data_IF_396903434223
#
_entry.id   IF_396903434223
#
_cell.length_a   1.000
_cell.length_b   1.000
_cell.length_c   1.000
_cell.angle_alpha   90.00
_cell.angle_beta   90.00
_cell.angle_gamma   90.00
#
_symmetry.space_group_name_H-M   'P 1'
#
loop_
_entity.id
_entity.type
_entity.pdbx_description
1 polymer ?
#
# COMPACT_ATOMS: atom_id res chain seq x y z
N UNK A 1 -0.26 -46.24 -63.90
CA UNK A 1 -0.39 -47.12 -62.35
C UNK A 1 0.04 -46.47 -61.29
N UNK A 2 -0.94 -45.24 -61.03
CA UNK A 2 -1.64 -45.96 -60.14
C UNK A 2 -1.40 -46.58 -58.27
N UNK A 3 -0.94 -45.94 -57.64
CA UNK A 3 -1.32 -46.33 -56.45
C UNK A 3 -0.36 -47.17 -55.58
N UNK A 4 0.53 -46.56 -55.03
CA UNK A 4 1.00 -47.17 -53.70
C UNK A 4 2.06 -46.45 -53.07
N UNK A 5 1.39 -45.02 -52.85
CA UNK A 5 1.99 -44.07 -51.88
C UNK A 5 1.11 -43.32 -51.05
N UNK A 6 0.77 -44.28 -49.94
CA UNK A 6 -0.79 -44.06 -48.98
C UNK A 6 0.05 -44.54 -47.58
N UNK A 7 1.14 -45.12 -47.26
CA UNK A 7 1.06 -45.14 -46.13
C UNK A 7 2.33 -44.35 -45.23
N UNK A 8 2.88 -43.49 -45.18
CA UNK A 8 3.97 -42.98 -44.50
C UNK A 8 3.50 -41.18 -44.43
N UNK A 9 2.12 -40.68 -44.20
CA UNK A 9 2.04 -39.64 -44.04
C UNK A 9 1.00 -39.45 -42.85
N UNK A 10 1.17 -39.95 -41.94
CA UNK A 10 0.25 -39.67 -40.13
C UNK A 10 0.79 -40.00 -39.47
N UNK A 11 2.04 -39.63 -39.25
CA UNK A 11 2.96 -39.62 -37.99
C UNK A 11 4.43 -38.67 -38.23
N UNK A 12 4.49 -37.48 -39.08
CA UNK A 12 5.10 -36.47 -37.77
C UNK A 12 4.05 -35.02 -38.00
N UNK A 13 3.63 -34.58 -37.52
CA UNK A 13 2.87 -32.97 -37.15
C UNK A 13 2.04 -33.22 -35.97
N UNK A 14 2.27 -33.48 -34.87
CA UNK A 14 1.63 -33.23 -33.40
C UNK A 14 2.59 -32.55 -32.43
N UNK A 15 2.93 -31.77 -32.68
CA UNK A 15 3.72 -30.23 -32.35
C UNK A 15 2.78 -29.11 -32.34
N UNK A 16 1.64 -29.38 -32.01
CA UNK A 16 0.97 -28.21 -31.60
C UNK A 16 2.26 -27.18 -30.04
N UNK A 17 2.77 -26.43 -31.03
CA UNK A 17 3.52 -25.12 -30.43
C UNK A 17 2.83 -25.00 -29.31
N UNK A 18 3.18 -24.69 -28.16
CA UNK A 18 2.85 -23.69 -27.05
C UNK A 18 3.44 -22.10 -27.41
N UNK A 19 2.32 -21.75 -28.15
CA UNK A 19 2.56 -20.33 -28.72
C UNK A 19 2.28 -19.73 -27.04
N UNK A 20 3.53 -19.58 -26.30
CA UNK A 20 3.49 -18.23 -25.76
C UNK A 20 3.40 -16.93 -26.36
N UNK A 21 2.47 -16.52 -26.32
CA UNK A 21 2.58 -14.93 -26.77
C UNK A 21 3.40 -14.17 -26.43
N UNK A 22 5.11 -14.54 -26.82
CA UNK A 22 5.74 -13.39 -26.18
C UNK A 22 5.31 -11.58 -26.71
N UNK A 23 4.48 -10.95 -25.66
CA UNK A 23 3.79 -9.86 -25.84
C UNK A 23 5.66 -9.41 -26.02
N UNK A 24 5.47 -8.84 -27.44
CA UNK A 24 6.29 -7.37 -27.85
C UNK A 24 6.34 -6.31 -26.92
N UNK A 25 7.30 -6.63 -26.13
CA UNK A 25 7.75 -4.34 -25.01
C UNK A 25 8.21 -4.31 -26.20
N UNK A 26 7.94 -3.02 -26.64
CA UNK A 26 8.58 -2.00 -27.03
C UNK A 26 9.29 -1.46 -26.48
N UNK A 27 10.89 -1.77 -27.10
CA UNK A 27 11.84 -1.15 -25.50
C UNK A 27 11.59 0.33 -25.67
N UNK A 28 11.62 1.04 -27.14
CA UNK A 28 11.30 2.66 -27.09
C UNK A 28 10.10 3.22 -26.25
N UNK A 29 9.37 2.16 -26.11
CA UNK A 29 7.93 2.78 -25.53
C UNK A 29 8.44 2.73 -23.75
N UNK A 30 9.32 1.54 -23.20
CA UNK A 30 9.79 1.51 -22.07
C UNK A 30 10.11 2.62 -21.29
N UNK A 31 11.54 3.06 -22.55
CA UNK A 31 12.20 3.84 -22.21
C UNK A 31 11.48 5.16 -22.08
N UNK A 32 10.58 5.25 -22.80
CA UNK A 32 9.90 6.83 -23.04
C UNK A 32 9.11 6.97 -21.47
N UNK A 33 8.43 5.84 -21.56
CA UNK A 33 7.96 6.15 -19.82
C UNK A 33 8.79 5.67 -18.64
N UNK A 34 10.07 5.27 -18.56
CA UNK A 34 10.89 5.64 -17.74
C UNK A 34 11.10 6.82 -17.41
N UNK A 35 11.24 8.01 -18.46
CA UNK A 35 11.90 9.07 -18.41
C UNK A 35 10.64 9.94 -18.24
N UNK A 36 9.44 9.52 -17.79
CA UNK A 36 8.20 10.06 -17.64
C UNK A 36 8.01 10.33 -15.84
N UNK A 37 8.08 8.87 -15.76
CA UNK A 37 7.87 8.16 -14.11
C UNK A 37 9.07 8.84 -13.46
N UNK A 38 10.38 8.66 -14.24
CA UNK A 38 11.88 8.97 -13.44
C UNK A 38 12.24 10.56 -13.59
N UNK A 39 11.37 11.29 -12.81
CA UNK A 39 11.85 12.67 -12.82
C UNK A 39 13.18 13.33 -12.93
N UNK A 40 13.72 14.38 -13.76
CA UNK A 40 15.35 14.59 -13.47
C UNK A 40 15.76 14.93 -12.11
N UNK A 41 16.57 14.57 -11.33
CA UNK A 41 17.20 14.14 -10.44
C UNK A 41 18.44 15.68 -9.95
N UNK A 42 18.38 16.11 -8.61
CA UNK A 42 19.26 17.13 -8.14
C UNK A 42 20.45 16.20 -7.47
N UNK A 43 20.33 14.94 -7.08
CA UNK A 43 21.16 14.16 -6.26
C UNK A 43 20.44 13.17 -6.59
N UNK A 44 21.33 11.73 -7.03
CA UNK A 44 20.91 10.31 -6.54
C UNK A 44 21.34 9.38 -5.27
N UNK A 45 20.65 9.20 -4.40
CA UNK A 45 21.14 7.80 -3.14
C UNK A 45 21.06 6.64 -3.65
N UNK A 46 22.40 6.38 -3.76
CA UNK A 46 22.03 4.61 -3.73
C UNK A 46 22.17 4.10 -1.89
N UNK A 47 20.78 3.49 -1.84
CA UNK A 47 20.56 3.07 -0.69
C UNK A 47 21.33 1.20 0.31
N UNK A 48 21.38 1.18 1.09
CA UNK A 48 21.75 0.12 1.80
C UNK A 48 20.94 -1.01 1.01
N UNK A 49 19.69 -1.10 1.09
CA UNK A 49 18.91 -2.24 0.86
C UNK A 49 19.18 -2.19 -0.94
N UNK A 50 20.36 -1.57 -1.77
CA UNK A 50 20.67 -1.56 -2.97
C UNK A 50 19.47 -0.78 -4.19
N UNK A 51 18.76 -0.25 -3.85
CA UNK A 51 17.71 0.87 -4.35
C UNK A 51 18.19 1.80 -4.60
N UNK A 52 17.88 2.89 -5.48
CA UNK A 52 17.82 4.26 -5.92
C UNK A 52 17.06 5.43 -5.02
N UNK A 53 17.44 6.47 -4.79
CA UNK A 53 16.07 7.37 -4.41
C UNK A 53 16.42 8.41 -5.12
N UNK A 54 15.78 9.11 -5.80
CA UNK A 54 16.40 10.49 -6.97
C UNK A 54 15.56 11.42 -6.29
N UNK A 55 16.25 12.45 -5.30
CA UNK A 55 15.87 13.70 -5.05
C UNK A 55 15.22 14.81 -6.07
N UNK A 56 14.53 14.89 -6.18
CA UNK A 56 13.79 15.68 -7.08
C UNK A 56 12.94 16.76 -6.65
N UNK A 57 13.26 17.98 -7.83
CA UNK A 57 12.83 19.52 -6.80
C UNK A 57 11.54 19.40 -6.70
N UNK A 58 10.95 19.61 -5.61
CA UNK A 58 9.50 19.65 -4.84
C UNK A 58 8.42 20.13 -5.52
N UNK A 59 8.88 20.97 -6.78
CA UNK A 59 7.60 21.53 -7.97
C UNK A 59 7.79 20.77 -9.10
N UNK A 60 8.55 19.75 -9.02
CA UNK A 60 8.85 19.21 -10.81
C UNK A 60 8.43 17.44 -10.14
N UNK A 61 8.29 16.92 -9.34
CA UNK A 61 7.83 15.76 -8.69
C UNK A 61 6.44 15.03 -9.36
N UNK A 62 6.73 13.85 -9.80
CA UNK A 62 5.55 13.47 -10.71
C UNK A 62 4.46 13.94 -10.51
N UNK A 63 3.37 13.91 -9.17
CA UNK A 63 2.38 14.24 -8.72
C UNK A 63 1.97 15.48 -9.93
N UNK A 64 2.43 16.73 -10.17
CA UNK A 64 1.94 17.67 -11.25
C UNK A 64 2.13 17.53 -12.59
N UNK A 65 2.21 15.96 -13.08
CA UNK A 65 1.82 15.42 -14.12
C UNK A 65 0.28 15.37 -14.50
N UNK A 66 -0.21 15.32 -13.51
CA UNK A 66 -1.44 15.44 -13.12
C UNK A 66 -2.65 16.29 -13.65
N UNK A 67 -3.11 16.05 -14.86
CA UNK A 67 -3.70 17.29 -15.77
C UNK A 67 -4.73 18.10 -14.20
N UNK A 68 -5.00 17.68 -13.24
CA UNK A 68 -6.03 18.38 -12.03
C UNK A 68 -4.98 18.99 -11.44
N UNK A 69 -3.81 18.80 -11.40
CA UNK A 69 -2.62 19.29 -10.39
C UNK A 69 -1.74 20.13 -11.09
N UNK A 70 -1.50 20.73 -12.43
CA UNK A 70 -0.91 21.52 -12.83
C UNK A 70 -0.43 22.94 -12.55
N UNK A 71 -1.50 23.80 -11.83
CA UNK A 71 -2.14 24.90 -10.61
C UNK A 71 -1.73 24.53 -9.87
N UNK A 72 -1.41 23.42 -9.01
CA UNK A 72 -1.86 23.33 -7.84
C UNK A 72 -0.95 24.01 -7.19
N UNK A 73 -0.97 25.03 -5.89
CA UNK A 73 -0.32 25.48 -4.90
C UNK A 73 0.10 24.00 -3.98
N UNK A 74 1.27 23.80 -3.87
CA UNK A 74 2.13 23.40 -2.66
C UNK A 74 1.57 23.60 -1.71
N UNK A 75 1.50 22.56 -0.26
CA UNK A 75 1.51 22.74 0.66
C UNK A 75 2.63 21.98 1.30
N UNK A 76 2.80 22.67 2.61
CA UNK A 76 4.54 22.36 3.03
C UNK A 76 4.08 21.41 4.18
N UNK A 77 3.07 21.63 4.56
CA UNK A 77 2.78 21.10 6.18
C UNK A 77 1.36 21.18 6.18
N UNK A 78 0.54 20.42 6.87
CA UNK A 78 -0.71 20.30 6.96
C UNK A 78 -1.28 21.42 8.19
N UNK A 79 -2.45 22.39 7.64
CA UNK A 79 -2.99 23.29 8.58
C UNK A 79 -3.16 23.04 10.34
N UNK A 80 -3.31 21.80 10.37
CA UNK A 80 -3.47 21.55 11.85
C UNK A 80 -2.07 20.84 12.59
N UNK A 81 -2.15 21.08 13.81
CA UNK A 81 -0.75 20.66 14.24
C UNK A 81 -0.78 19.01 14.45
N UNK A 82 0.39 18.66 13.60
CA UNK A 82 0.22 17.32 13.72
C UNK A 82 1.05 17.20 14.92
N UNK A 83 0.76 15.46 15.47
CA UNK A 83 0.74 15.34 16.53
C UNK A 83 2.04 15.58 17.40
N UNK A 84 2.32 15.74 18.73
CA UNK A 84 3.62 16.30 19.14
C UNK A 84 4.55 14.82 19.03
N UNK A 85 5.84 15.30 18.58
CA UNK A 85 6.80 14.55 18.07
C UNK A 85 6.81 13.64 19.75
N UNK A 86 6.47 12.23 19.17
CA UNK A 86 6.61 11.28 20.29
C UNK A 86 8.42 11.66 20.88
N UNK A 87 8.66 12.04 21.48
CA UNK A 87 9.21 12.77 22.66
C UNK A 87 10.61 11.32 22.69
N UNK A 88 10.24 10.25 22.47
CA UNK A 88 11.16 8.89 22.28
C UNK A 88 11.14 8.27 20.80
N UNK A 89 12.13 9.74 20.25
CA UNK A 89 13.08 9.34 19.22
C UNK A 89 14.10 8.72 20.09
N UNK A 90 13.81 7.35 20.09
CA UNK A 90 15.55 6.61 20.86
C UNK A 90 16.16 6.67 19.01
N UNK A 91 16.84 7.54 19.02
CA UNK A 91 17.90 7.66 17.54
C UNK A 91 18.19 6.33 17.05
N UNK A 92 17.95 5.30 17.71
CA UNK A 92 17.44 3.60 16.81
C UNK A 92 16.38 3.19 15.80
N UNK A 93 15.11 4.08 15.98
CA UNK A 93 14.34 3.83 14.88
C UNK A 93 13.81 5.14 13.71
N UNK A 94 15.12 6.59 14.04
CA UNK A 94 15.14 6.54 12.81
C UNK A 94 15.95 5.88 11.19
N UNK A 95 16.83 4.83 12.38
CA UNK A 95 17.53 3.85 11.41
C UNK A 95 16.62 3.13 10.29
N UNK A 96 15.61 3.21 10.68
CA UNK A 96 14.36 1.65 10.70
C UNK A 96 13.57 2.11 9.24
N UNK A 97 13.35 3.95 8.86
CA UNK A 97 11.83 4.25 8.08
C UNK A 97 13.29 4.98 7.03
N UNK A 98 12.42 5.39 5.73
CA UNK A 98 12.99 6.14 4.84
C UNK A 98 14.69 5.83 4.94
N UNK A 99 14.92 7.69 4.29
CA UNK A 99 16.93 7.60 4.29
C UNK A 99 17.61 7.80 5.73
N UNK A 100 18.73 7.38 5.85
CA UNK A 100 19.20 6.63 6.90
C UNK A 100 20.40 7.62 7.32
N UNK A 101 21.34 8.07 6.71
CA UNK A 101 22.57 8.61 6.62
C UNK A 101 22.46 10.02 5.86
N UNK A 102 22.23 9.40 4.65
CA UNK A 102 22.09 10.80 3.27
C UNK A 102 20.67 11.20 3.45
N UNK A 103 20.84 12.73 2.78
CA UNK A 103 19.72 13.78 2.94
C UNK A 103 19.21 14.11 1.72
N UNK A 104 18.32 14.29 1.80
CA UNK A 104 18.20 15.05 0.12
C UNK A 104 18.01 16.73 0.01
N UNK A 105 18.39 17.74 -0.61
CA UNK A 105 19.53 19.19 -0.79
C UNK A 105 17.80 19.64 -0.45
N UNK A 106 18.22 20.72 0.48
CA UNK A 106 16.91 21.85 0.41
C UNK A 106 15.92 22.14 -0.65
N UNK A 107 14.88 21.75 -0.63
CA UNK A 107 14.49 22.19 -2.15
C UNK A 107 13.68 20.92 -2.97
N UNK A 108 14.02 20.10 -2.28
CA UNK A 108 13.91 18.42 -3.40
C UNK A 108 13.63 17.61 -2.18
N UNK A 109 12.17 16.10 -2.60
CA UNK A 109 12.10 15.59 -1.94
C UNK A 109 12.80 13.67 -2.75
N UNK A 110 12.86 13.03 -1.65
CA UNK A 110 13.11 11.91 -1.99
C UNK A 110 12.24 10.82 -2.83
N UNK A 111 12.55 10.09 -4.21
CA UNK A 111 11.32 9.84 -4.71
C UNK A 111 12.26 8.19 -5.28
N UNK A 112 11.93 7.36 -4.80
CA UNK A 112 12.44 5.99 -5.32
C UNK A 112 12.26 5.97 -6.69
N UNK A 113 13.64 5.62 -7.50
CA UNK A 113 13.83 5.16 -8.66
C UNK A 113 12.86 4.14 -9.42
N UNK A 114 12.12 4.16 -10.36
CA UNK A 114 11.91 3.03 -11.02
C UNK A 114 12.37 2.21 -12.02
N UNK A 115 12.90 0.80 -11.83
CA UNK A 115 14.10 0.61 -13.19
C UNK A 115 13.01 0.06 -14.20
N UNK A 116 13.51 -0.42 -15.02
CA UNK A 116 13.30 -1.14 -16.25
C UNK A 116 12.72 -2.45 -16.42
N UNK A 117 13.03 -3.06 -15.25
CA UNK A 117 12.27 -4.57 -14.78
C UNK A 117 10.93 -4.30 -14.08
N UNK A 118 11.07 -3.52 -12.95
CA UNK A 118 9.82 -3.10 -12.31
C UNK A 118 9.07 -2.49 -12.74
N UNK A 119 8.89 -1.73 -13.88
CA UNK A 119 8.06 -0.91 -14.88
C UNK A 119 7.60 -2.14 -15.83
N UNK A 120 8.35 -3.16 -16.23
CA UNK A 120 8.08 -3.95 -17.48
C UNK A 120 6.79 -4.79 -16.36
N UNK A 121 7.42 -5.52 -14.96
CA UNK A 121 6.99 -6.12 -14.41
C UNK A 121 5.22 -5.60 -13.65
N UNK A 122 5.16 -4.48 -13.64
CA UNK A 122 3.96 -3.37 -13.26
C UNK A 122 3.01 -3.60 -14.68
N UNK A 123 3.48 -3.58 -16.11
CA UNK A 123 2.99 -3.30 -16.85
C UNK A 123 1.78 -4.95 -17.01
N UNK A 124 2.61 -5.82 -16.64
CA UNK A 124 2.13 -7.00 -17.28
C UNK A 124 0.77 -7.56 -16.42
N UNK A 125 0.77 -6.71 -14.96
CA UNK A 125 -0.07 -7.25 -14.26
C UNK A 125 -1.01 -6.41 -14.21
N UNK A 126 -2.09 -6.66 -14.37
CA UNK A 126 -3.20 -5.64 -13.58
C UNK A 126 -3.73 -5.49 -12.36
N UNK A 127 -2.05 -4.63 -11.77
CA UNK A 127 -1.67 -4.36 -10.44
C UNK A 127 -2.65 -3.71 -9.76
N UNK A 128 -2.95 -2.35 -10.01
CA UNK A 128 -4.61 -1.66 -9.91
C UNK A 128 -5.60 -2.41 -9.73
N UNK A 129 -6.00 -3.44 -9.85
CA UNK A 129 -6.80 -4.39 -10.10
C UNK A 129 -6.71 -5.36 -8.47
N UNK A 130 -5.36 -5.42 -8.45
CA UNK A 130 -5.76 -6.86 -7.31
C UNK A 130 -6.02 -5.87 -5.59
N UNK A 131 -6.87 -5.48 -6.14
CA UNK A 131 -7.09 -4.24 -4.74
C UNK A 131 -9.04 -3.52 -4.75
N UNK A 132 -9.08 -4.45 -5.93
CA UNK A 132 -10.44 -5.12 -6.45
C UNK A 132 -11.28 -6.41 -5.34
N UNK A 133 -11.82 -6.12 -4.90
CA UNK A 133 -12.71 -7.44 -3.87
C UNK A 133 -13.28 -8.46 -4.84
N UNK A 134 -13.53 -8.04 -6.14
CA UNK A 134 -14.15 -8.36 -7.25
C UNK A 134 -13.54 -9.42 -7.97
N UNK A 135 -11.99 -9.60 -7.74
CA UNK A 135 -10.68 -10.07 -8.67
C UNK A 135 -10.29 -11.07 -7.99
N UNK A 136 -10.63 -12.28 -8.94
CA UNK A 136 -10.12 -13.69 -8.07
C UNK A 136 -9.00 -13.68 -7.19
N UNK A 137 -8.77 -14.47 -6.44
CA UNK A 137 -7.39 -14.64 -5.81
C UNK A 137 -7.09 -13.20 -4.46
N UNK A 138 -7.83 -12.41 -4.48
CA UNK A 138 -8.17 -11.56 -3.63
C UNK A 138 -8.86 -11.62 -2.39
N UNK A 139 -8.42 -11.51 -1.20
CA UNK A 139 -8.90 -12.13 0.08
C UNK A 139 -8.89 -10.72 1.73
N UNK A 140 -9.54 -10.52 1.90
CA UNK A 140 -9.30 -9.48 3.08
C UNK A 140 -10.08 -9.84 4.34
N UNK A 141 -9.21 -9.40 5.41
CA UNK A 141 -9.80 -9.36 6.93
C UNK A 141 -9.18 -8.01 7.39
N UNK A 142 -10.46 -7.26 7.16
CA UNK A 142 -10.56 -5.89 7.75
C UNK A 142 -11.88 -5.35 8.56
N UNK A 143 -11.81 -4.48 9.14
CA UNK A 143 -12.45 -4.15 10.50
C UNK A 143 -12.86 -2.61 9.60
N UNK A 144 -13.62 -1.93 9.84
CA UNK A 144 -14.01 -0.77 9.41
C UNK A 144 -15.51 -0.12 10.01
N UNK A 145 -15.32 0.70 10.25
CA UNK A 145 -16.31 2.22 10.92
C UNK A 145 -17.52 2.13 9.80
N UNK A 146 -18.86 1.77 10.52
CA UNK A 146 -19.81 1.69 9.54
C UNK A 146 -20.43 3.35 8.90
N UNK A 147 -20.91 3.15 7.84
CA UNK A 147 -21.44 4.12 7.77
C UNK A 147 -22.39 4.70 7.98
N UNK A 148 -23.50 4.38 9.09
CA UNK A 148 -23.98 5.25 10.13
C UNK A 148 -23.78 6.35 10.63
N UNK A 149 -22.09 6.07 11.01
CA UNK A 149 -21.76 7.30 11.73
C UNK A 149 -20.99 8.38 11.25
N UNK A 150 -20.89 7.94 9.97
CA UNK A 150 -20.21 9.18 9.26
C UNK A 150 -20.76 10.57 8.71
N UNK A 151 -20.26 11.43 8.50
CA UNK A 151 -18.43 11.70 7.93
C UNK A 151 -17.64 11.47 9.12
N UNK A 152 -16.14 11.15 8.58
CA UNK A 152 -15.18 10.83 9.29
C UNK A 152 -13.90 11.96 8.14
N UNK A 153 -13.03 12.09 8.73
CA UNK A 153 -11.75 12.97 8.40
C UNK A 153 -10.78 12.65 9.09
N UNK A 154 -10.86 11.58 9.54
CA UNK A 154 -9.49 11.05 9.96
C UNK A 154 -9.36 9.48 10.82
N UNK A 155 -8.57 8.97 10.05
CA UNK A 155 -8.14 7.24 10.47
C UNK A 155 -6.78 7.54 11.34
N UNK A 156 -6.29 6.77 12.16
CA UNK A 156 -5.09 6.23 12.98
C UNK A 156 -5.00 4.68 13.46
N UNK A 157 -3.87 4.83 13.39
CA UNK A 157 -3.43 3.29 14.50
C UNK A 157 -2.24 3.08 14.40
N UNK A 158 -1.61 2.57 15.45
CA UNK A 158 -0.30 1.67 15.35
C UNK A 158 -0.10 0.32 14.97
N UNK A 159 0.46 0.25 14.36
CA UNK A 159 0.27 -1.14 13.54
C UNK A 159 1.55 -2.09 13.57
N UNK A 160 1.35 -3.28 13.92
CA UNK A 160 2.71 -3.97 14.03
C UNK A 160 2.93 -4.56 12.17
N UNK A 161 4.33 -4.24 12.44
CA UNK A 161 4.72 -4.88 11.06
C UNK A 161 5.92 -6.18 10.77
N UNK A 162 4.84 -6.99 9.86
CA UNK A 162 5.36 -8.39 9.28
C UNK A 162 5.96 -8.12 7.70
N UNK A 163 7.09 -9.35 7.38
CA UNK A 163 7.69 -9.82 6.96
C UNK A 163 6.68 -11.25 6.18
N UNK A 164 5.27 -11.08 6.04
CA UNK A 164 4.81 -12.33 5.62
C UNK A 164 5.53 -13.24 4.51
N UNK A 165 5.52 -14.88 4.69
CA UNK A 165 6.07 -15.36 3.59
C UNK A 165 5.31 -15.84 2.21
N UNK A 166 5.79 -14.93 1.23
CA UNK A 166 5.12 -15.41 -0.28
C UNK A 166 6.26 -16.46 -0.85
N UNK A 167 4.57 -17.43 -1.35
CA UNK A 167 5.41 -18.74 -2.22
C UNK A 167 5.87 -18.16 -4.15
N UNK A 168 4.88 -17.19 -4.33
CA UNK A 168 5.33 -16.73 -5.44
C UNK A 168 5.87 -15.33 -5.68
N UNK A 169 6.40 -14.62 -6.93
CA UNK A 169 6.65 -13.13 -6.82
C UNK A 169 5.36 -12.53 -7.36
N UNK A 170 4.79 -12.87 -7.76
CA UNK A 170 3.46 -12.35 -8.12
C UNK A 170 2.07 -12.42 -7.00
N UNK A 171 2.36 -12.79 -5.64
CA UNK A 171 1.60 -12.96 -4.63
C UNK A 171 2.01 -11.42 -4.08
N UNK A 172 0.47 -11.19 -2.87
CA UNK A 172 1.12 -9.84 -2.12
C UNK A 172 -0.12 -10.01 -0.78
N UNK A 173 0.71 -9.61 -0.01
CA UNK A 173 0.25 -9.29 1.61
C UNK A 173 0.77 -8.25 2.15
N UNK A 174 -0.26 -7.26 2.64
CA UNK A 174 -0.97 -6.10 2.90
C UNK A 174 -1.18 -5.70 4.24
N UNK A 175 -1.20 -4.71 4.95
CA UNK A 175 -1.87 -4.06 5.82
C UNK A 175 -1.87 -2.67 5.92
N UNK A 176 -3.01 -1.86 5.73
CA UNK A 176 -3.47 -0.87 5.88
C UNK A 176 -4.63 0.08 6.65
N UNK A 177 -4.34 1.25 6.76
CA UNK A 177 -5.48 2.52 7.41
C UNK A 177 -5.75 2.53 5.73
N UNK A 178 -7.45 2.72 5.95
CA UNK A 178 -8.03 3.32 4.43
C UNK A 178 -8.44 4.39 4.86
N UNK A 179 -9.61 5.34 4.29
CA UNK A 179 -10.24 6.16 3.70
C UNK A 179 -11.25 5.64 2.45
N UNK A 180 -12.39 5.47 2.54
CA UNK A 180 -13.31 5.78 1.46
C UNK A 180 -14.56 6.58 1.62
N UNK A 181 -15.25 6.86 0.14
CA UNK A 181 -16.20 7.17 0.11
C UNK A 181 -17.08 6.61 -1.10
N UNK A 182 -18.06 5.99 -0.81
CA UNK A 182 -19.03 4.66 -2.10
C UNK A 182 -17.95 3.94 -2.62
N UNK A 183 -18.35 3.10 -3.44
CA UNK A 183 -17.40 2.32 -4.18
C UNK A 183 -16.36 2.89 -4.72
N UNK A 184 -15.83 4.11 -5.34
CA UNK A 184 -15.48 4.88 -6.17
C UNK A 184 -14.05 5.49 -6.01
N UNK A 185 -14.26 5.98 -4.38
CA UNK A 185 -12.93 7.14 -4.11
C UNK A 185 -12.22 6.25 -3.19
N UNK A 186 -10.69 5.89 -2.58
CA UNK A 186 -10.22 5.21 -1.60
C UNK A 186 -8.93 5.96 -1.86
N UNK A 187 -8.20 5.98 -0.59
CA UNK A 187 -7.18 5.74 -0.23
C UNK A 187 -6.95 4.82 1.31
N UNK A 188 -5.19 4.09 0.52
CA UNK A 188 -4.95 3.09 1.42
C UNK A 188 -3.64 3.69 1.92
N UNK A 189 -2.97 3.77 3.14
CA UNK A 189 -1.97 3.53 3.55
C UNK A 189 -1.56 2.77 4.03
N UNK A 190 -0.04 1.64 4.51
CA UNK A 190 0.18 1.36 5.30
C UNK A 190 1.54 0.58 4.99
N UNK A 191 1.99 -0.50 4.92
CA UNK A 191 2.90 -1.66 4.84
C UNK A 191 2.44 -2.88 3.81
N UNK A 192 3.38 -3.50 3.01
CA UNK A 192 3.18 -4.24 2.14
C UNK A 192 4.29 -5.69 1.82
N UNK A 193 3.92 -6.56 1.61
CA UNK A 193 5.38 -7.36 0.76
C UNK A 193 4.67 -7.38 -0.46
N UNK A 194 5.28 -7.04 -1.76
CA UNK A 194 5.22 -6.96 -2.63
C UNK A 194 5.96 -7.35 -3.95
N UNK A 195 6.54 -8.68 -4.55
CA UNK A 195 7.78 -8.49 -4.77
C UNK A 195 7.35 -8.04 -6.26
N UNK A 196 6.48 -8.00 -6.98
CA UNK A 196 6.03 -7.84 -8.57
C UNK A 196 6.44 -6.43 -8.61
N UNK A 197 6.47 -5.35 -7.98
CA UNK A 197 6.38 -4.00 -7.66
C UNK A 197 7.87 -3.40 -7.32
N UNK A 198 9.03 -4.24 -6.79
CA UNK A 198 10.16 -3.80 -6.59
C UNK A 198 11.11 -4.90 -7.09
N UNK A 199 10.92 -5.17 -8.01
CA UNK A 199 11.79 -6.02 -8.82
C UNK A 199 12.08 -7.92 -8.43
N UNK A 200 11.23 -8.36 -7.67
CA UNK A 200 10.85 -9.24 -7.11
C UNK A 200 11.42 -9.64 -5.68
N UNK A 201 11.66 -8.47 -5.05
CA UNK A 201 11.99 -8.36 -3.41
C UNK A 201 11.08 -8.41 -2.85
N UNK A 202 11.23 -9.64 -1.86
CA UNK A 202 9.88 -9.61 -1.13
C UNK A 202 10.35 -9.40 0.63
N UNK A 203 11.15 -8.35 0.49
CA UNK A 203 10.77 -7.68 1.78
C UNK A 203 9.79 -6.85 1.70
N UNK A 204 9.92 -6.12 3.51
CA UNK A 204 8.38 -4.91 3.62
C UNK A 204 8.35 -3.86 2.89
N UNK A 205 7.34 -2.64 2.46
CA UNK A 205 7.87 -1.67 2.24
C UNK A 205 7.11 -0.92 2.72
N UNK A 206 7.02 0.28 2.86
CA UNK A 206 5.87 1.03 3.48
C UNK A 206 5.12 1.45 1.90
N UNK A 207 4.02 2.13 1.57
CA UNK A 207 3.23 2.15 0.62
C UNK A 207 1.99 2.81 0.85
N UNK A 208 1.65 3.59 -0.37
CA UNK A 208 -0.11 4.31 -0.50
C UNK A 208 -0.32 3.96 -1.38
N UNK A 209 -1.99 3.31 -2.01
CA UNK A 209 -2.69 3.69 -2.88
C UNK A 209 -4.03 4.12 -3.04
N UNK A 210 -4.23 4.65 -3.86
CA UNK A 210 -5.45 5.47 -4.17
C UNK A 210 -6.29 5.11 -5.24
N UNK A 211 -7.25 5.37 -5.62
CA UNK A 211 -8.44 5.71 -6.57
C UNK A 211 -9.48 6.54 -6.60
N UNK A 212 -9.68 6.55 -7.70
CA UNK A 212 -11.03 8.19 -7.90
C UNK A 212 -12.45 7.15 -8.76
N UNK A 213 -11.85 6.24 -8.40
CA UNK A 213 -13.05 5.14 -9.82
C UNK A 213 -12.80 3.77 -9.67
N UNK A 214 -12.96 2.87 -8.34
CA UNK A 214 -12.12 1.35 -8.04
C UNK A 214 -11.76 1.17 -8.95
N UNK A 215 -10.24 1.55 -9.49
CA UNK A 215 -9.22 0.99 -10.09
C UNK A 215 -10.13 0.40 -11.53
N UNK A 216 -10.94 0.95 -11.87
CA UNK A 216 -11.00 0.79 -13.35
C UNK A 216 -10.21 1.60 -14.28
N UNK A 217 -10.04 2.96 -14.59
CA UNK A 217 -8.94 3.92 -15.16
C UNK A 217 -7.76 4.39 -13.85
N UNK A 218 -7.96 4.49 -12.76
CA UNK A 218 -7.41 5.07 -12.15
C UNK A 218 -6.82 4.35 -10.69
N UNK A 219 -5.52 4.85 -10.22
CA UNK A 219 -5.10 4.76 -9.08
C UNK A 219 -3.74 3.38 -9.36
N UNK A 220 -3.01 3.69 -8.69
CA UNK A 220 -1.66 2.46 -8.29
C UNK A 220 -0.64 2.89 -6.99
N UNK A 221 0.59 2.53 -6.87
CA UNK A 221 1.35 2.33 -5.80
C UNK A 221 1.97 3.75 -5.80
N UNK A 222 2.29 4.14 -4.71
CA UNK A 222 3.43 5.07 -4.32
C UNK A 222 3.11 6.43 -5.17
N UNK A 223 4.35 6.85 -6.18
CA UNK A 223 4.76 7.60 -6.89
C UNK A 223 4.79 6.72 -8.36
N UNK A 224 4.00 5.84 -8.79
CA UNK A 224 4.21 5.31 -10.21
C UNK A 224 3.30 5.82 -10.95
N UNK A 225 2.12 6.66 -10.69
CA UNK A 225 1.32 7.68 -11.53
C UNK A 225 0.86 9.40 -10.70
N UNK A 226 0.89 10.00 -11.27
CA UNK A 226 0.50 11.41 -10.54
C UNK A 226 -0.23 11.24 -10.15
N UNK A 227 -0.47 12.24 -8.26
CA UNK A 227 -1.52 12.45 -8.02
C UNK A 227 -0.65 12.80 -6.60
N UNK A 228 0.28 11.79 -5.84
CA UNK A 228 0.60 12.12 -4.17
C UNK A 228 1.53 12.86 -4.40
N UNK A 229 1.32 13.99 -3.53
CA UNK A 229 2.62 15.33 -3.45
C UNK A 229 3.27 15.07 -2.19
N UNK A 230 4.68 14.60 -2.57
CA UNK A 230 5.48 14.54 -1.14
C UNK A 230 6.44 15.69 -1.01
N UNK A 231 6.18 15.48 0.66
CA UNK A 231 6.83 16.92 1.21
C UNK A 231 7.72 16.84 1.82
N UNK A 232 7.99 15.32 2.44
CA UNK A 232 8.78 15.21 3.24
C UNK A 232 10.41 14.63 3.20
N UNK A 233 11.23 15.65 3.74
CA UNK A 233 12.92 15.48 2.97
C UNK A 233 13.45 13.70 3.23
N UNK A 234 12.82 13.13 3.84
CA UNK A 234 14.21 11.95 4.47
C UNK A 234 12.52 10.26 4.78
N UNK A 235 11.58 10.93 4.64
CA UNK A 235 10.63 9.03 4.66
C UNK A 235 9.81 9.41 3.19
N UNK A 236 9.28 8.71 2.56
CA UNK A 236 8.76 8.60 1.37
C UNK A 236 8.11 6.97 1.27
N UNK A 237 7.44 7.07 0.53
CA UNK A 237 6.37 6.29 0.21
C UNK A 237 7.41 5.34 -1.24
N UNK A 238 7.42 3.84 -0.57
CA UNK A 238 8.49 2.81 -1.36
C UNK A 238 9.43 2.86 -0.62
N UNK A 239 9.19 3.38 0.33
CA UNK A 239 10.56 2.64 1.09
C UNK A 239 10.68 1.48 1.90
N UNK A 240 11.65 0.56 1.59
CA UNK A 240 12.30 -0.36 2.75
C UNK A 240 12.23 -0.37 4.40
N UNK A 241 11.06 -1.10 4.86
CA UNK A 241 11.36 -1.18 6.40
C UNK A 241 12.55 -2.36 6.58
N UNK A 242 13.26 -1.63 7.42
CA UNK A 242 14.67 -2.20 7.91
C UNK A 242 14.76 -3.35 8.91
N UNK A 243 13.85 -3.18 9.71
CA UNK A 243 13.75 -4.19 10.54
C UNK A 243 11.78 -4.86 10.88
N UNK A 244 11.34 -5.83 11.05
CA UNK A 244 9.81 -6.26 11.34
C UNK A 244 9.68 -6.77 12.52
N UNK A 245 8.57 -7.53 13.49
CA UNK A 245 8.18 -7.89 14.42
C UNK A 245 8.82 -9.43 13.98
N UNK A 246 8.69 -10.31 15.25
CA UNK A 246 8.82 -11.67 14.81
C UNK A 246 7.90 -12.10 15.99
N UNK A 247 7.28 -12.82 15.62
CA UNK A 247 5.93 -14.04 16.26
C UNK A 247 6.67 -14.68 17.35
N UNK A 248 6.06 -14.17 18.62
CA UNK A 248 6.38 -14.49 19.97
C UNK A 248 7.37 -13.92 20.32
N UNK A 249 8.33 -13.44 19.79
CA UNK A 249 8.84 -12.19 20.25
C UNK A 249 8.89 -10.39 19.76
N UNK A 250 9.85 -9.89 19.54
CA UNK A 250 9.85 -8.25 19.12
C UNK A 250 8.84 -7.91 18.78
N UNK A 251 8.09 -6.95 19.12
CA UNK A 251 7.61 -6.46 17.99
C UNK A 251 7.84 -5.13 17.03
N UNK A 252 7.58 -4.95 16.44
CA UNK A 252 8.11 -3.46 15.52
C UNK A 252 7.18 -3.13 14.59
N UNK A 253 6.45 -1.82 15.38
CA UNK A 253 5.46 -0.94 14.88
C UNK A 253 5.47 0.61 14.56
N UNK A 254 4.67 0.71 13.91
CA UNK A 254 4.32 2.03 13.46
C UNK A 254 3.03 2.87 13.37
N UNK A 255 3.06 3.98 13.74
CA UNK A 255 2.10 4.54 13.77
C UNK A 255 1.57 5.45 11.88
N UNK A 256 0.19 4.79 11.25
CA UNK A 256 -0.39 4.97 10.25
C UNK A 256 -1.49 6.13 10.71
N UNK A 257 -1.68 7.22 9.65
CA UNK A 257 -2.71 8.28 9.87
C UNK A 257 -2.82 8.59 8.38
N UNK A 258 -4.09 8.58 7.94
CA UNK A 258 -4.95 9.61 6.96
C UNK A 258 -5.37 10.74 7.43
N UNK A 259 -5.13 11.86 7.61
CA UNK A 259 -6.25 13.06 7.86
C UNK A 259 -6.58 14.16 6.38
N UNK A 260 -8.04 14.48 6.67
CA UNK A 260 -8.15 15.68 5.67
C UNK A 260 -7.98 16.84 6.81
N UNK A 261 -7.23 17.55 5.91
CA UNK A 261 -7.07 19.06 6.48
C UNK A 261 -7.86 20.00 5.80
N UNK A 262 -8.73 20.66 6.68
CA UNK A 262 -9.52 21.64 7.21
C UNK A 262 -9.57 22.81 6.16
N UNK A 263 -8.53 23.39 5.98
CA UNK A 263 -8.07 24.24 5.31
C UNK A 263 -8.37 24.04 4.12
N UNK A 264 -7.13 23.22 3.27
CA UNK A 264 -6.95 22.83 1.85
C UNK A 264 -7.53 21.76 1.76
N UNK A 265 -8.51 21.04 2.22
CA UNK A 265 -8.74 19.81 1.63
C UNK A 265 -8.08 19.27 0.90
N UNK A 266 -6.43 18.53 1.73
CA UNK A 266 -5.84 17.66 0.82
C UNK A 266 -5.92 16.26 2.21
N UNK A 267 -5.66 15.32 1.75
CA UNK A 267 -5.49 13.99 2.93
C UNK A 267 -4.00 13.73 2.67
N UNK A 268 -3.80 14.09 3.86
CA UNK A 268 -2.36 14.16 4.24
C UNK A 268 -2.10 12.49 4.67
N UNK A 269 -1.15 11.71 4.57
CA UNK A 269 0.20 10.99 5.00
C UNK A 269 1.26 11.23 6.20
N UNK A 270 0.43 10.36 7.45
CA UNK A 270 1.72 10.85 8.52
C UNK A 270 2.17 9.02 8.82
N UNK A 271 2.87 9.26 8.69
CA UNK A 271 3.83 8.05 9.02
C UNK A 271 4.80 8.14 10.36
N UNK A 272 4.93 7.66 11.67
CA UNK A 272 5.85 7.49 12.90
C UNK A 272 5.56 9.28 13.21
N UNK A 273 4.37 10.27 13.07
CA UNK A 273 4.27 11.16 13.53
C UNK A 273 4.83 11.64 12.78
N UNK A 274 5.33 11.81 11.01
CA UNK A 274 6.25 12.94 10.17
C UNK A 274 4.82 12.69 8.72
N UNK A 275 4.62 13.94 8.42
CA UNK A 275 3.94 14.00 7.94
C UNK A 275 4.78 13.86 6.45
N UNK A 276 4.29 12.70 5.52
CA UNK A 276 5.01 12.45 4.39
C UNK A 276 4.50 13.27 3.10
N UNK A 277 3.42 13.34 3.26
CA UNK A 277 2.81 13.83 1.48
C UNK A 277 1.66 13.98 2.24
N UNK A 278 0.65 14.27 0.95
CA UNK A 278 -0.52 13.80 0.58
C UNK A 278 -1.07 13.94 -0.48
N UNK A 279 -2.53 13.62 -0.73
CA UNK A 279 -3.55 13.67 -1.97
C UNK A 279 -4.08 15.04 -2.01
N UNK A 280 -4.06 15.57 -3.02
CA UNK A 280 -4.80 16.76 -3.10
C UNK A 280 -6.65 16.49 -3.17
N UNK A 281 -7.33 17.36 -2.27
CA UNK A 281 -8.32 16.99 -2.14
C UNK A 281 -9.49 16.47 -4.13
N UNK A 282 -9.08 17.70 -4.93
CA UNK A 282 -9.23 17.80 -6.19
C UNK A 282 -9.23 16.46 -7.25
N UNK A 283 -8.93 15.56 -6.45
CA UNK A 283 -8.16 14.08 -7.30
C UNK A 283 -9.99 13.65 -6.87
N UNK A 284 -10.02 13.44 -5.90
CA UNK A 284 -11.41 13.15 -5.76
C UNK A 284 -12.84 13.17 -5.88
N UNK A 285 -13.84 12.65 -6.68
CA UNK A 285 -15.03 13.55 -6.70
C UNK A 285 -15.80 13.46 -5.93
N UNK A 286 -16.04 13.06 -4.74
CA UNK A 286 -16.84 12.66 -3.20
C UNK A 286 -16.69 12.77 -1.90
N UNK A 287 -14.82 12.54 -2.27
CA UNK A 287 -14.05 12.65 -0.72
C UNK A 287 -13.22 13.38 -0.04
N UNK A 288 -14.72 14.68 -0.01
CA UNK A 288 -14.53 15.80 0.91
C UNK A 288 -14.82 14.91 2.36
N UNK A 289 -15.26 14.10 2.50
CA UNK A 289 -14.61 12.79 3.55
C UNK A 289 -14.96 11.97 3.64
N UNK A 290 -14.83 10.74 4.20
CA UNK A 290 -14.80 9.54 3.94
C UNK A 290 -16.12 9.35 4.51
N UNK A 291 -16.86 8.39 4.00
CA UNK A 291 -17.78 6.97 4.67
C UNK A 291 -17.37 6.09 5.13
N UNK A 292 -16.47 5.76 4.86
CA UNK A 292 -15.69 4.62 5.66
C UNK A 292 -14.96 5.12 6.14
N UNK A 293 -14.05 4.65 6.67
CA UNK A 293 -12.68 4.22 7.41
C UNK A 293 -12.12 3.24 8.56
N UNK A 294 -11.12 2.41 7.92
CA UNK A 294 -11.06 1.00 8.04
C UNK A 294 -9.40 0.43 8.46
N UNK A 295 -9.06 -0.62 9.34
CA UNK A 295 -7.96 -1.30 9.06
C UNK A 295 -7.92 -2.36 9.02
N UNK A 296 -6.87 -2.98 8.75
CA UNK A 296 -6.75 -4.74 8.96
C UNK A 296 -5.96 -5.26 7.31
N UNK A 297 -6.29 -6.28 6.62
CA UNK A 297 -4.91 -6.64 5.80
C UNK A 297 -5.54 -7.46 4.83
N UNK A 298 -5.16 -7.42 3.61
CA UNK A 298 -5.49 -7.97 2.51
C UNK A 298 -4.16 -9.11 1.90
N UNK A 299 -4.81 -9.96 0.74
CA UNK A 299 -3.87 -10.57 0.42
C UNK A 299 -3.83 -10.95 -1.04
N UNK A 300 -3.21 -11.32 -2.00
CA UNK A 300 -3.32 -11.84 -3.47
C UNK A 300 -2.76 -12.83 -3.84
N UNK A 301 -3.83 -13.42 -4.67
CA UNK A 301 -2.72 -14.52 -5.21
C UNK A 301 -3.16 -14.83 -6.39
N UNK A 302 -2.56 -15.43 -7.99
CA UNK A 302 -3.71 -16.05 -9.16
C UNK A 302 -4.62 -16.95 -8.51
N UNK A 303 -5.51 -16.89 -8.87
CA UNK A 303 -6.39 -17.42 -8.97
C UNK A 303 -6.09 -19.19 -9.11
N UNK A 304 -6.78 -19.97 -8.19
CA UNK A 304 -6.52 -21.41 -8.00
C UNK A 304 -5.04 -21.52 -7.31
N UNK A 305 -4.23 -21.04 -6.89
CA UNK A 305 -3.10 -21.19 -5.52
C UNK A 305 -3.16 -20.63 -4.63
N UNK A 306 -2.08 -20.99 -4.01
CA UNK A 306 -2.15 -21.01 -2.21
C UNK A 306 -2.01 -19.98 -1.17
N UNK A 307 -3.18 -18.82 -1.48
CA UNK A 307 -2.58 -18.10 -0.60
C UNK A 307 -1.52 -17.65 0.33
N UNK A 308 -0.66 -16.54 0.34
CA UNK A 308 0.32 -16.27 1.30
C UNK A 308 -0.49 -15.95 2.80
N UNK A 309 0.52 -15.91 3.75
CA UNK A 309 0.13 -15.37 5.29
C UNK A 309 0.18 -14.08 4.85
N UNK A 310 -1.12 -13.91 5.90
CA UNK A 310 -0.93 -12.08 6.33
C UNK A 310 -0.77 -11.94 7.43
N UNK A 311 -0.26 -10.90 7.54
CA UNK A 311 0.17 -10.28 8.68
C UNK A 311 0.78 -11.52 9.30
N UNK A 312 1.00 -11.83 10.61
CA UNK A 312 2.16 -12.42 11.16
C UNK A 312 1.59 -14.26 10.83
N UNK A 313 1.14 -14.39 9.91
CA UNK A 313 0.77 -16.11 9.56
C UNK A 313 -0.31 -16.37 10.67
N UNK A 314 -0.96 -15.38 11.96
CA UNK A 314 -2.14 -16.54 12.99
C UNK A 314 -2.89 -15.19 12.50
N UNK A 315 -4.34 -16.02 13.10
CA UNK A 315 -5.36 -15.39 13.52
C UNK A 315 -5.49 -14.84 14.70
N UNK A 316 -6.83 -14.21 14.96
CA UNK A 316 -6.55 -13.18 16.21
C UNK A 316 -6.81 -14.11 17.59
N UNK A 317 -6.45 -13.65 18.39
CA UNK A 317 -6.28 -14.46 19.60
C UNK A 317 -6.36 -13.88 21.18
N UNK A 318 -6.24 -12.24 20.83
CA UNK A 318 -6.06 -11.34 21.81
C UNK A 318 -4.27 -11.48 22.52
N UNK A 319 -3.47 -12.09 22.16
CA UNK A 319 -2.13 -11.91 22.17
C UNK A 319 -1.56 -11.33 20.82
N UNK A 320 -0.99 -9.87 21.53
CA UNK A 320 -0.13 -9.01 20.79
C UNK A 320 1.15 -9.52 20.59
N UNK A 321 1.55 -10.55 20.93
CA UNK A 321 2.92 -11.30 20.21
C UNK A 321 2.50 -12.07 19.13
N UNK A 322 1.49 -12.81 18.67
CA UNK A 322 0.76 -13.60 17.97
C UNK A 322 0.27 -13.00 16.82
N UNK A 323 -0.48 -12.59 16.73
CA UNK A 323 -1.55 -12.38 15.39
C UNK A 323 -0.44 -10.42 14.86
N UNK A 324 -0.99 -10.30 13.96
CA UNK A 324 -1.10 -8.94 13.44
C UNK A 324 -2.09 -7.91 13.99
N UNK A 325 -1.61 -6.85 14.70
CA UNK A 325 -2.61 -5.78 15.62
C UNK A 325 -2.64 -4.25 14.86
N UNK A 326 -3.31 -3.33 14.75
CA UNK A 326 -3.74 -2.13 15.19
C UNK A 326 -3.52 -1.69 17.19
N UNK A 327 -3.23 -1.19 17.28
CA UNK A 327 -3.28 -0.39 18.68
C UNK A 327 -3.42 1.18 18.67
N UNK A 328 -3.77 1.62 19.54
CA UNK A 328 -4.75 3.02 19.87
C UNK A 328 -5.29 3.07 18.31
N UNK A 329 -5.96 2.62 17.96
CA UNK A 329 -6.54 2.79 16.88
C UNK A 329 -7.98 4.38 17.38
N UNK A 330 -7.93 4.98 16.53
CA UNK A 330 -8.92 6.30 16.67
C UNK A 330 -9.27 6.61 15.08
N UNK A 331 -11.02 7.15 14.82
CA UNK A 331 -11.16 8.77 14.05
C UNK A 331 -11.25 9.66 14.24
N UNK A 332 -11.57 10.96 13.38
CA UNK A 332 -12.19 11.77 13.89
C UNK A 332 -13.76 12.09 13.01
N UNK A 333 -14.75 12.29 13.41
CA UNK A 333 -15.78 12.38 12.95
C UNK A 333 -16.48 14.28 12.90
N UNK A 334 -17.25 14.90 12.61
CA UNK A 334 -18.03 16.19 12.96
C UNK A 334 -17.79 17.13 13.83
N UNK A 335 -17.57 16.00 15.26
CA UNK A 335 -16.51 16.93 15.97
C UNK A 335 -15.15 17.09 16.47
N UNK A 336 -14.63 16.73 15.18
CA UNK A 336 -13.27 17.21 15.10
C UNK A 336 -12.06 16.34 16.15
N UNK A 337 -12.55 15.44 16.70
CA UNK A 337 -11.62 15.01 18.36
C UNK A 337 -11.47 13.75 17.86
N UNK A 338 -10.23 13.64 18.13
CA UNK A 338 -10.04 11.78 17.87
C UNK A 338 -10.33 11.09 19.16
N UNK A 339 -11.64 10.15 18.78
CA UNK A 339 -12.01 8.80 19.63
C UNK A 339 -11.30 7.74 19.25
N UNK A 340 -11.64 7.08 20.07
CA UNK A 340 -11.74 5.08 19.57
C UNK A 340 -13.15 4.65 19.29
N UNK A 341 -13.11 4.19 18.08
CA UNK A 341 -14.70 3.85 17.60
C UNK A 341 -14.81 2.71 18.93
N UNK A 342 -16.50 2.84 19.43
CA UNK A 342 -17.00 1.13 20.31
C UNK A 342 -17.09 0.01 19.33
N UNK A 343 -16.97 -0.61 20.13
CA UNK A 343 -17.44 -2.19 19.06
C UNK A 343 -18.35 -2.01 17.96
N UNK A 344 -19.85 -1.74 19.10
CA UNK A 344 -21.04 -1.20 17.98
C UNK A 344 -20.76 -0.37 16.89
N UNK A 345 -19.93 0.20 16.28
CA UNK A 345 -19.74 1.19 15.97
C UNK A 345 -19.05 0.57 14.28
N UNK A 346 -18.50 -0.77 14.58
CA UNK A 346 -17.35 -1.20 13.69
C UNK A 346 -18.02 -2.51 13.11
N UNK A 347 -17.63 -3.14 11.90
CA UNK A 347 -17.87 -4.11 11.73
C UNK A 347 -16.69 -4.72 10.52
N UNK A 348 -16.79 -6.33 11.02
CA UNK A 348 -15.44 -7.22 10.11
C UNK A 348 -16.27 -7.61 9.12
N UNK A 349 -14.99 -8.09 8.20
CA UNK A 349 -15.21 -8.29 6.85
C UNK A 349 -13.79 -9.02 6.11
N UNK A 350 -14.28 -10.05 6.51
CA UNK A 350 -13.78 -11.54 6.08
C UNK A 350 -14.60 -11.76 5.14
N UNK A 351 -13.78 -12.76 3.68
CA UNK A 351 -13.98 -13.29 3.06
C UNK A 351 -13.96 -15.07 2.92
N UNK A 352 -13.05 -14.83 3.53
CA UNK A 352 -12.81 -16.42 3.88
C UNK A 352 -12.36 -16.66 5.34
N UNK A 353 -12.91 -16.83 6.41
CA UNK A 353 -12.84 -16.97 7.76
C UNK A 353 -11.83 -18.38 8.00
N UNK A 354 -11.50 -19.32 7.18
CA UNK A 354 -11.23 -20.69 7.10
C UNK A 354 -9.69 -20.32 6.80
N UNK A 355 -9.34 -18.94 6.26
CA UNK A 355 -7.73 -18.42 5.84
C UNK A 355 -7.46 -17.83 6.89
N UNK A 356 -8.28 -16.61 6.67
CA UNK A 356 -8.04 -14.65 8.11
C UNK A 356 -8.99 -14.62 8.39
N UNK A 357 -8.70 -14.15 9.89
CA UNK A 357 -9.87 -13.38 10.33
C UNK A 357 -9.38 -11.98 10.99
N UNK A 358 -10.52 -11.29 11.44
CA UNK A 358 -10.23 -10.21 12.17
C UNK A 358 -10.88 -9.64 13.33
N UNK A 359 -10.69 -8.75 13.97
CA UNK A 359 -11.57 -9.21 15.69
C UNK A 359 -11.12 -7.70 16.32
N UNK A 360 -12.23 -7.06 16.41
CA UNK A 360 -11.80 -5.69 17.42
C UNK A 360 -12.54 -6.28 18.82
N UNK A 361 -11.32 -5.52 19.82
CA UNK A 361 -11.19 -6.06 21.51
C UNK A 361 -11.73 -4.88 21.99
N UNK A 362 -11.77 -4.01 21.41
CA UNK A 362 -12.25 -2.77 21.99
C UNK A 362 -11.13 -2.03 22.39
N UNK A 363 -11.25 -0.93 23.76
CA UNK A 363 -10.47 -0.64 24.26
C UNK A 363 -9.88 -1.14 25.68
N UNK A 364 -8.68 -1.97 25.37
CA UNK A 364 -7.88 -3.33 26.66
C UNK A 364 -7.97 -2.30 27.74
N UNK A 365 -7.49 -1.13 27.26
CA UNK A 365 -7.04 0.05 28.46
C UNK A 365 -5.12 0.14 28.26
N UNK A 366 -4.91 0.49 29.28
CA UNK A 366 -3.21 0.09 29.63
C UNK A 366 -2.04 0.76 28.69
N UNK A 367 -1.62 -0.06 28.69
CA UNK A 367 -0.55 0.05 26.50
C UNK A 367 -0.49 0.27 25.06
N UNK A 368 -2.18 -0.44 25.12
CA UNK A 368 -3.03 -0.87 23.44
C UNK A 368 -4.10 0.16 23.80
N UNK A 369 -4.75 0.40 24.43
CA UNK A 369 -6.06 1.02 24.17
C UNK A 369 -7.00 0.72 23.36
N UNK A 370 -7.57 1.22 22.60
CA UNK A 370 -8.70 1.13 21.26
C UNK A 370 -8.12 -0.07 20.61
N UNK A 371 -8.40 -1.18 20.35
CA UNK A 371 -7.38 -2.55 19.07
C UNK A 371 -8.10 -3.32 18.54
N UNK A 372 -7.46 -3.83 17.92
CA UNK A 372 -8.11 -4.53 16.45
C UNK A 372 -7.06 -5.47 16.13
N UNK A 373 -7.00 -6.76 15.95
CA UNK A 373 -6.17 -7.86 15.38
C UNK A 373 -6.78 -8.34 14.25
N UNK A 374 -5.76 -8.77 13.52
CA UNK A 374 -6.23 -8.93 12.12
C UNK A 374 -5.08 -10.37 11.34
N UNK A 375 -4.97 -11.21 10.88
CA UNK A 375 -3.90 -12.28 10.00
C UNK A 375 -5.38 -13.58 9.93
N UNK A 376 -3.66 -14.61 9.23
CA UNK A 376 -4.32 -15.83 9.01
C UNK A 376 -2.82 -16.10 8.66
N UNK A 377 -3.38 -18.00 8.10
CA UNK A 377 -1.75 -18.80 7.76
C UNK A 377 -1.65 -18.53 6.13
N UNK A 378 -2.68 -18.44 5.69
CA UNK A 378 -3.44 -18.62 3.84
C UNK A 378 -3.90 -20.17 4.00
N UNK A 379 -3.79 -19.97 2.78
CA UNK A 379 -3.64 -21.35 2.29
C UNK A 379 -4.68 -21.67 1.17
N UNK A 380 -5.85 -22.91 0.89
CA UNK A 380 -6.95 -22.93 0.07
C UNK A 380 -7.43 -21.96 0.92
N UNK A 381 -7.76 -20.62 0.06
CA UNK A 381 -8.48 -19.62 0.34
C UNK A 381 -9.80 -19.76 -0.78
N UNK A 382 -9.96 -20.30 -1.88
CA UNK A 382 -11.20 -20.28 -2.98
C UNK A 382 -10.71 -18.95 -3.86
N UNK A 383 -11.46 -18.49 -4.84
CA UNK A 383 -10.93 -18.02 -5.47
C UNK A 383 -11.95 -16.17 -5.26
#
# INVERSE_FOLDING_TARGET
MIKILLFVLWFVNSHDSNRVHAIHIDDLEIETQLKIINKPSVKSIQTKFGYIVDCVDIHKQPAFDHPLLKDHKLQRMPSYKSFEKINTIDSSNEFIFGLQKEKCPKGTVPIRKTTKDELIQGKLSLYNQNMLQSVPGVHAAEIYVTPDFSPFYKVTGTNSIYNPRLRTKVQESLSQVFVANGGNNKISFGWHVAPQIYGGNSATYFYSLWTTDNFDKTGCYNLQCPGFVQTHPYMFLGSRVGKVSIYGGRSIETNFTITLDRETQNWWLNLFGHDVGYYPGRLFSNLTSAERVGWGGRTFTPPNTISPQMGSGYFPDNNFLHACYFIYISIQDRGRTDFGPEKHMTEAFVDDPDCFNAEHYGDEGGNVGNTIQFGGPGGQCGN
#
